data_IF_849514564643
#
_entry.id   IF_849514564643
#
_cell.length_a   1.000
_cell.length_b   1.000
_cell.length_c   1.000
_cell.angle_alpha   90.00
_cell.angle_beta   90.00
_cell.angle_gamma   90.00
#
_symmetry.space_group_name_H-M   'P 1'
#
loop_
_entity.id
_entity.type
_entity.pdbx_description
1 polymer ?
#
# COMPACT_ATOMS: atom_id res chain seq x y z
N UNK A 1 -28.22 -34.81 42.55
CA UNK A 1 -27.21 -34.88 41.40
C UNK A 1 -26.61 -33.75 40.88
N UNK A 2 -25.66 -32.82 41.06
CA UNK A 2 -25.25 -31.64 40.86
C UNK A 2 -24.15 -31.88 39.44
N UNK A 3 -24.15 -31.50 38.36
CA UNK A 3 -23.72 -31.98 37.03
C UNK A 3 -23.04 -30.57 36.38
N UNK A 4 -22.12 -30.72 37.16
CA UNK A 4 -21.02 -29.35 37.04
C UNK A 4 -20.57 -28.96 35.72
N UNK A 5 -20.93 -28.04 35.09
CA UNK A 5 -20.33 -27.61 33.85
C UNK A 5 -19.08 -27.19 33.72
N UNK A 6 -17.75 -27.96 32.87
CA UNK A 6 -16.70 -26.92 33.16
C UNK A 6 -16.41 -25.97 31.60
N UNK A 7 -16.19 -24.86 32.04
CA UNK A 7 -16.38 -23.55 31.15
C UNK A 7 -14.53 -23.65 30.62
N UNK A 8 -14.33 -23.82 29.15
CA UNK A 8 -13.22 -23.87 28.73
C UNK A 8 -12.48 -22.81 28.55
N UNK A 9 -11.55 -22.37 28.88
CA UNK A 9 -11.21 -20.94 28.66
C UNK A 9 -10.37 -20.97 27.44
N UNK A 10 -10.81 -20.29 26.28
CA UNK A 10 -10.16 -20.17 25.29
C UNK A 10 -8.60 -19.26 25.58
N UNK A 11 -7.55 -19.73 25.12
CA UNK A 11 -6.22 -18.45 25.14
C UNK A 11 -6.23 -18.27 23.97
N UNK A 12 -6.93 -17.11 24.13
CA UNK A 12 -6.84 -16.19 22.58
C UNK A 12 -5.43 -15.10 22.43
N UNK A 13 -4.33 -15.60 23.20
CA UNK A 13 -3.27 -14.71 23.72
C UNK A 13 -1.55 -15.27 22.78
N UNK A 14 -1.55 -15.89 21.50
CA UNK A 14 -0.42 -16.55 21.43
C UNK A 14 -0.28 -15.75 19.68
N UNK A 15 -1.57 -15.36 19.11
CA UNK A 15 -1.30 -15.13 17.39
C UNK A 15 -0.97 -13.65 17.85
N UNK A 16 -0.52 -12.43 18.25
CA UNK A 16 -0.37 -11.21 18.40
C UNK A 16 1.05 -11.05 18.63
N UNK A 17 1.21 -11.90 19.76
CA UNK A 17 3.13 -12.05 19.54
C UNK A 17 3.78 -11.82 18.79
N UNK A 18 3.37 -13.77 18.14
CA UNK A 18 4.02 -13.94 16.58
C UNK A 18 3.58 -13.30 15.66
N UNK A 19 2.92 -11.84 15.58
CA UNK A 19 2.59 -11.44 14.52
C UNK A 19 3.53 -10.16 14.57
N UNK A 20 3.78 -9.47 16.21
CA UNK A 20 5.06 -8.77 16.54
C UNK A 20 5.93 -8.82 16.37
N UNK A 21 6.52 -9.81 16.65
CA UNK A 21 8.30 -10.35 16.38
C UNK A 21 8.50 -10.80 15.04
N UNK A 22 7.40 -11.30 14.09
CA UNK A 22 7.14 -11.23 12.67
C UNK A 22 8.08 -10.05 12.28
N UNK A 23 7.09 -8.60 12.37
CA UNK A 23 7.15 -7.32 12.07
C UNK A 23 8.72 -6.81 12.32
N UNK A 24 8.84 -7.31 13.73
CA UNK A 24 10.54 -6.60 13.93
C UNK A 24 11.71 -6.82 13.49
N UNK A 25 11.48 -8.57 13.19
CA UNK A 25 12.43 -9.23 12.04
C UNK A 25 12.24 -8.65 10.72
N UNK A 26 10.97 -8.54 10.35
CA UNK A 26 10.97 -7.90 8.75
C UNK A 26 11.64 -6.54 8.81
N UNK A 27 11.68 -5.41 10.03
CA UNK A 27 11.69 -4.62 10.03
C UNK A 27 13.52 -4.25 10.02
N UNK A 28 14.02 -5.01 10.20
CA UNK A 28 15.85 -5.77 10.34
C UNK A 28 15.98 -6.09 9.22
N UNK A 29 15.27 -6.61 8.47
CA UNK A 29 15.88 -7.48 6.81
C UNK A 29 15.68 -6.14 6.17
N UNK A 30 14.62 -5.49 5.86
CA UNK A 30 14.00 -4.31 5.35
C UNK A 30 15.29 -3.06 5.73
N UNK A 31 15.99 -2.74 6.59
CA UNK A 31 16.66 -2.05 7.05
C UNK A 31 18.18 -2.59 6.26
N UNK A 32 18.12 -3.32 5.77
CA UNK A 32 19.76 -4.37 5.17
C UNK A 32 19.29 -4.21 4.10
N UNK A 33 18.23 -3.82 3.26
CA UNK A 33 18.20 -3.39 1.89
C UNK A 33 17.98 -2.54 1.65
N UNK A 34 17.97 -1.62 2.08
CA UNK A 34 17.83 0.90 2.16
C UNK A 34 19.32 0.87 1.34
N UNK A 35 18.83 0.86 -0.08
CA UNK A 35 20.14 1.13 -0.57
C UNK A 35 20.28 2.63 -0.90
N UNK A 36 19.26 3.23 -0.74
CA UNK A 36 19.17 5.06 -0.28
C UNK A 36 20.61 5.51 0.37
N UNK A 37 21.26 6.12 -0.16
CA UNK A 37 22.35 6.82 0.43
C UNK A 37 21.72 7.75 1.21
N UNK A 38 21.66 7.68 2.85
CA UNK A 38 21.37 8.70 3.41
C UNK A 38 21.55 9.75 3.63
N UNK A 39 23.04 10.16 2.71
CA UNK A 39 23.29 11.52 2.33
C UNK A 39 22.37 12.43 1.38
N UNK A 40 22.16 11.59 0.73
CA UNK A 40 21.41 11.86 -1.27
C UNK A 40 20.35 12.44 -0.55
N UNK A 41 19.56 11.61 0.05
CA UNK A 41 18.14 11.78 0.73
C UNK A 41 18.09 13.06 1.66
N UNK A 42 19.08 13.49 2.55
CA UNK A 42 19.26 14.27 2.99
C UNK A 42 19.28 15.69 2.78
N UNK A 43 20.10 15.57 1.41
CA UNK A 43 20.56 16.44 0.40
C UNK A 43 19.04 17.13 -0.42
N UNK A 44 18.34 16.05 -0.72
CA UNK A 44 16.93 16.10 -1.74
C UNK A 44 16.28 16.66 -0.79
N UNK A 45 16.23 16.60 0.75
CA UNK A 45 15.14 16.78 1.34
C UNK A 45 15.16 18.24 1.93
N UNK A 46 16.72 18.83 1.88
CA UNK A 46 16.88 19.98 2.19
C UNK A 46 16.78 21.24 1.04
N UNK A 47 16.15 20.73 -0.05
CA UNK A 47 15.70 21.37 -0.96
C UNK A 47 14.30 21.49 -0.99
N UNK A 48 13.43 21.21 -0.18
CA UNK A 48 11.93 21.19 0.08
C UNK A 48 11.92 22.46 0.79
N UNK A 49 10.47 23.02 -0.41
CA UNK A 49 9.71 24.32 0.08
C UNK A 49 8.96 23.68 2.02
N UNK A 50 9.27 24.30 2.57
CA UNK A 50 8.02 24.13 4.05
C UNK A 50 6.44 23.23 3.14
N UNK A 51 6.02 23.83 2.50
CA UNK A 51 4.51 22.99 1.43
C UNK A 51 5.20 21.63 1.32
N UNK A 52 6.25 21.11 0.39
CA UNK A 52 6.13 20.39 -0.06
C UNK A 52 7.21 19.04 1.08
N UNK A 53 7.77 19.68 2.40
CA UNK A 53 8.37 19.13 3.33
C UNK A 53 6.97 18.52 3.76
N UNK A 54 6.04 19.31 3.91
CA UNK A 54 4.61 18.77 4.52
C UNK A 54 3.50 17.74 4.19
N UNK A 55 3.60 17.64 2.43
CA UNK A 55 3.36 16.63 1.81
C UNK A 55 4.01 15.63 1.78
N UNK A 56 5.21 15.70 1.82
CA UNK A 56 6.30 14.58 2.11
C UNK A 56 6.14 13.87 3.16
N UNK A 57 6.28 14.22 4.65
CA UNK A 57 5.89 13.65 5.64
C UNK A 57 4.80 12.88 5.91
N UNK A 58 3.73 14.16 5.18
CA UNK A 58 1.52 13.33 5.37
C UNK A 58 2.15 12.09 4.58
N UNK A 59 2.51 11.73 3.05
CA UNK A 59 2.28 10.73 2.16
C UNK A 59 3.21 9.64 2.78
N UNK A 60 5.06 9.89 3.97
CA UNK A 60 5.60 8.85 4.33
C UNK A 60 4.64 8.71 5.72
N UNK A 61 3.85 8.99 6.05
CA UNK A 61 3.37 8.43 7.70
C UNK A 61 1.76 7.81 6.92
N UNK A 62 1.50 8.04 5.70
CA UNK A 62 0.41 7.50 5.19
C UNK A 62 0.50 5.78 5.12
N UNK A 63 -0.69 4.74 5.59
CA UNK A 63 -0.59 4.02 5.32
C UNK A 63 -2.14 2.75 4.88
N UNK A 64 -2.16 1.64 4.31
CA UNK A 64 -2.93 1.00 4.13
C UNK A 64 -3.29 0.52 5.52
N UNK A 65 -4.53 0.22 6.13
CA UNK A 65 -4.73 -0.67 7.56
C UNK A 65 -4.40 -2.18 6.90
N UNK A 66 -3.96 -2.76 8.11
CA UNK A 66 -3.32 -3.92 7.29
C UNK A 66 -4.34 -4.78 7.53
N UNK A 67 -5.48 -4.85 8.30
CA UNK A 67 -6.83 -5.84 8.54
C UNK A 67 -7.08 -6.08 6.97
N UNK A 68 -7.19 -4.76 6.80
CA UNK A 68 -8.53 -4.60 5.24
C UNK A 68 -7.64 -5.24 4.20
N UNK A 69 -6.17 -4.47 4.14
CA UNK A 69 -5.08 -5.22 2.99
C UNK A 69 -5.42 -6.49 2.83
N UNK A 70 -4.86 -7.58 4.20
CA UNK A 70 -5.26 -8.47 4.37
C UNK A 70 -5.92 -9.35 3.80
N UNK A 71 -7.53 -8.93 4.24
CA UNK A 71 -8.84 -9.67 3.98
C UNK A 71 -9.13 -9.18 2.34
N UNK A 72 -8.88 -7.53 1.71
CA UNK A 72 -8.34 -7.78 0.35
C UNK A 72 -7.82 -8.74 -0.22
N UNK A 73 -6.32 -9.07 0.10
CA UNK A 73 -5.40 -10.11 -0.72
C UNK A 73 -5.88 -11.59 -0.63
N UNK A 74 -6.49 -11.83 0.82
CA UNK A 74 -7.05 -13.16 0.70
C UNK A 74 -8.21 -13.53 -0.39
N UNK A 75 -9.26 -11.85 -0.33
CA UNK A 75 -10.58 -12.55 -1.19
C UNK A 75 -10.00 -12.56 -2.47
N UNK A 76 -9.02 -11.60 -3.14
CA UNK A 76 -8.46 -11.93 -4.50
C UNK A 76 -7.78 -13.33 -4.58
N UNK A 77 -6.62 -13.57 -3.65
CA UNK A 77 -5.75 -14.86 -3.83
C UNK A 77 -6.68 -16.70 -3.24
N UNK A 78 -7.34 -16.18 -2.67
CA UNK A 78 -8.46 -17.48 -2.25
C UNK A 78 -7.70 -18.24 -1.36
N UNK A 79 -6.77 -17.98 -0.67
CA UNK A 79 -5.47 -18.33 0.45
C UNK A 79 -5.22 -17.38 1.38
N UNK A 80 -4.80 -18.11 2.63
CA UNK A 80 -4.48 -17.30 3.47
C UNK A 80 -3.10 -16.92 3.40
N UNK A 81 -3.23 -15.37 3.46
CA UNK A 81 -1.60 -14.29 3.48
C UNK A 81 -0.96 -13.73 4.07
N UNK A 82 0.30 -13.91 4.52
CA UNK A 82 1.54 -13.89 5.46
C UNK A 82 1.37 -12.39 5.90
N UNK A 83 1.66 -12.16 6.64
CA UNK A 83 2.22 -10.71 7.61
C UNK A 83 3.11 -10.02 6.64
N UNK A 84 3.98 -10.68 6.21
CA UNK A 84 5.11 -9.97 5.18
C UNK A 84 4.70 -9.57 3.87
N UNK A 85 3.97 -10.54 3.48
CA UNK A 85 3.01 -10.25 1.82
C UNK A 85 2.50 -9.26 2.11
N UNK A 86 1.95 -9.32 3.46
CA UNK A 86 0.82 -7.87 3.51
C UNK A 86 1.28 -6.71 3.35
N UNK A 87 2.50 -6.58 4.36
CA UNK A 87 3.19 -5.36 4.00
C UNK A 87 3.72 -5.21 3.08
N UNK A 88 4.58 -5.60 2.55
CA UNK A 88 5.06 -5.91 0.73
C UNK A 88 3.97 -5.08 -0.31
N UNK A 89 2.75 -5.20 -0.07
CA UNK A 89 1.56 -5.48 -1.12
C UNK A 89 0.86 -3.88 -0.67
N UNK A 90 0.98 -3.65 0.82
CA UNK A 90 0.39 -2.41 1.15
C UNK A 90 1.02 -0.92 1.04
N UNK A 91 2.65 -1.34 0.55
CA UNK A 91 3.66 -0.62 -0.23
C UNK A 91 3.30 -0.20 -1.55
N UNK A 92 3.43 -1.70 -1.97
CA UNK A 92 3.14 -1.24 -3.52
C UNK A 92 1.99 -0.65 -4.18
N UNK A 93 0.72 -1.23 -3.25
CA UNK A 93 -0.66 -0.27 -3.45
C UNK A 93 -0.32 0.77 -3.38
N UNK A 94 0.33 1.46 -2.34
CA UNK A 94 0.53 3.14 -1.72
C UNK A 94 1.38 3.72 -2.60
N UNK A 95 2.37 3.15 -3.09
CA UNK A 95 3.22 3.73 -4.77
C UNK A 95 2.19 4.03 -5.73
N UNK A 96 1.00 2.82 -6.01
CA UNK A 96 0.05 3.20 -7.46
C UNK A 96 -0.54 3.78 -6.73
N UNK A 97 -1.15 4.12 -5.81
CA UNK A 97 -2.16 5.21 -5.89
C UNK A 97 -1.79 6.47 -5.83
N UNK A 98 -0.31 6.59 -5.17
CA UNK A 98 -0.17 8.05 -5.34
C UNK A 98 0.30 8.28 -6.53
N UNK A 99 0.91 7.45 -7.59
CA UNK A 99 1.01 8.09 -8.64
C UNK A 99 0.08 8.11 -9.44
N UNK A 100 -1.50 7.23 -9.14
CA UNK A 100 -2.28 7.75 -9.91
C UNK A 100 -3.22 9.01 -9.94
N UNK A 101 -3.03 9.55 -8.37
CA UNK A 101 -3.40 10.72 -7.78
C UNK A 101 -2.81 11.69 -8.44
N UNK A 102 -1.39 11.54 -8.50
CA UNK A 102 -0.27 13.06 -9.24
C UNK A 102 -0.59 12.63 -10.54
N UNK A 103 -0.69 11.96 -11.16
CA UNK A 103 -1.04 11.55 -12.58
C UNK A 103 -2.71 13.09 -12.89
N UNK A 104 -3.28 12.55 -11.94
CA UNK A 104 -4.81 12.89 -11.88
C UNK A 104 -4.47 14.69 -11.98
N UNK A 105 -3.76 14.53 -11.24
CA UNK A 105 -3.54 16.11 -10.69
C UNK A 105 -2.53 16.73 -11.75
N UNK A 106 -1.95 16.17 -12.84
CA UNK A 106 -1.37 16.49 -14.05
C UNK A 106 -2.10 17.01 -14.96
N UNK A 107 -3.16 15.95 -15.32
CA UNK A 107 -4.48 15.91 -16.01
C UNK A 107 -5.32 17.08 -15.81
N UNK A 108 -5.79 17.32 -14.94
CA UNK A 108 -6.45 18.68 -14.04
C UNK A 108 -5.87 20.17 -14.53
N UNK A 109 -4.65 19.96 -14.34
CA UNK A 109 -3.75 20.57 -14.40
C UNK A 109 -3.53 21.38 -15.58
N UNK A 110 -3.37 20.43 -16.84
CA UNK A 110 -3.39 20.52 -18.08
C UNK A 110 -4.16 20.98 -18.96
N UNK A 111 -6.03 20.89 -18.24
CA UNK A 111 -6.84 21.17 -18.06
C UNK A 111 -7.45 22.64 -18.37
N UNK A 112 -6.66 23.11 -17.29
CA UNK A 112 -6.90 24.47 -16.62
C UNK A 112 -7.94 24.35 -15.95
N UNK A 113 -8.75 23.35 -14.82
CA UNK A 113 -9.29 22.89 -13.89
C UNK A 113 -8.66 23.23 -12.39
N UNK A 114 -9.52 23.68 -11.54
CA UNK A 114 -8.85 24.12 -10.63
C UNK A 114 -9.68 23.34 -9.27
N UNK A 115 -9.54 23.41 -8.14
CA UNK A 115 -9.94 22.84 -7.08
C UNK A 115 -9.83 21.15 -7.11
N UNK A 116 -11.26 20.22 -6.47
CA UNK A 116 -10.77 18.80 -5.75
C UNK A 116 -10.52 17.77 -7.19
N UNK A 117 -9.84 17.03 -7.54
CA UNK A 117 -10.03 16.19 -8.05
C UNK A 117 -11.12 15.28 -8.33
N UNK A 118 -11.28 15.29 -10.09
CA UNK A 118 -12.64 14.35 -10.23
C UNK A 118 -12.52 12.82 -10.68
N UNK A 119 -13.65 12.20 -10.55
CA UNK A 119 -13.45 10.87 -11.32
C UNK A 119 -13.03 10.96 -12.74
N UNK A 120 -13.47 11.82 -13.64
CA UNK A 120 -12.59 11.73 -14.48
C UNK A 120 -11.13 11.84 -15.27
N UNK A 121 -10.69 13.01 -14.18
CA UNK A 121 -8.95 12.77 -14.06
C UNK A 121 -8.19 11.42 -13.54
N UNK A 122 -8.77 10.61 -12.70
CA UNK A 122 -8.56 9.61 -12.05
C UNK A 122 -8.76 8.56 -13.43
N UNK A 123 -9.72 8.81 -14.19
CA UNK A 123 -10.13 7.68 -15.17
C UNK A 123 -9.00 7.98 -16.39
N UNK A 124 -8.39 9.19 -16.53
CA UNK A 124 -7.70 9.72 -17.51
C UNK A 124 -5.92 9.13 -17.31
N UNK A 125 -5.82 9.53 -15.89
CA UNK A 125 -4.92 9.12 -15.33
C UNK A 125 -4.48 7.69 -15.62
N UNK A 126 -5.39 6.90 -15.38
CA UNK A 126 -5.48 5.62 -15.25
C UNK A 126 -5.25 5.24 -16.55
N UNK A 127 -5.95 5.96 -17.88
CA UNK A 127 -5.78 5.67 -19.17
C UNK A 127 -4.12 5.67 -19.27
N UNK A 128 -3.72 6.55 -18.85
CA UNK A 128 -2.20 6.99 -19.27
C UNK A 128 -1.43 5.82 -18.39
N UNK A 129 -1.38 5.67 -17.28
CA UNK A 129 -0.67 4.46 -16.37
C UNK A 129 -0.59 3.58 -17.52
N UNK A 130 -1.85 2.70 -17.82
CA UNK A 130 -1.63 1.82 -18.47
C UNK A 130 -1.55 1.91 -19.82
N UNK A 131 -1.60 2.75 -20.33
CA UNK A 131 -0.52 2.52 -21.97
C UNK A 131 0.95 2.88 -21.58
N UNK A 132 1.48 4.06 -20.49
CA UNK A 132 2.84 3.37 -20.25
C UNK A 132 2.88 2.36 -19.62
N UNK A 133 2.41 1.27 -20.05
CA UNK A 133 2.86 -0.01 -19.17
C UNK A 133 3.02 -0.40 -17.63
N UNK A 134 2.43 0.63 -16.65
CA UNK A 134 2.57 0.64 -15.19
C UNK A 134 1.24 -0.07 -14.65
N UNK A 135 0.17 -0.63 -15.85
CA UNK A 135 -1.02 -1.27 -15.33
C UNK A 135 -0.61 -2.46 -16.38
N UNK A 136 -0.75 -4.09 -15.37
CA UNK A 136 -0.75 -5.19 -16.25
C UNK A 136 -2.18 -4.82 -17.03
N UNK A 137 -2.22 -5.34 -18.28
CA UNK A 137 -2.47 -5.27 -19.63
C UNK A 137 -3.49 -6.76 -19.24
N UNK A 138 -4.99 -7.04 -18.98
CA UNK A 138 -5.53 -8.04 -18.81
C UNK A 138 -5.08 -8.93 -20.20
N UNK A 139 -4.45 -9.97 -20.17
CA UNK A 139 -4.87 -10.72 -21.13
C UNK A 139 -6.06 -11.19 -21.90
N UNK A 140 -6.41 -10.53 -23.18
CA UNK A 140 -7.72 -11.14 -23.61
C UNK A 140 -8.00 -12.83 -23.94
N UNK A 141 -8.95 -13.38 -23.08
CA UNK A 141 -8.69 -14.71 -23.48
C UNK A 141 -8.44 -15.34 -24.87
N UNK A 142 -7.51 -15.96 -25.17
CA UNK A 142 -7.69 -16.19 -26.81
C UNK A 142 -8.90 -16.90 -26.93
N UNK A 143 -9.77 -16.64 -27.87
CA UNK A 143 -10.61 -17.27 -28.65
C UNK A 143 -10.72 -19.09 -29.24
N UNK A 144 -9.12 -18.87 -29.71
CA UNK A 144 -8.95 -20.05 -30.05
C UNK A 144 -7.19 -20.81 -29.08
N UNK A 145 -7.48 -21.81 -29.20
CA UNK A 145 -6.10 -22.79 -29.09
C UNK A 145 -5.53 -23.43 -30.47
#
# INVERSE_FOLDING_TARGET
MATKAAAAAVKGGGGKEEEDEEEENLDLEFGKYHTVDPDKMRAVLATFTPEQMSRYECYRRSGFQRANMRRLLQSVAGCPISVPMTIVMSGISKMFVGELVETGRIVMTERGESGPIRPCHIREAYRRLKLDGKVPLRGRPRLFH
#
